data_IF_346255520397
#
_entry.id   IF_346255520397
#
_cell.length_a   1.000
_cell.length_b   1.000
_cell.length_c   1.000
_cell.angle_alpha   90.00
_cell.angle_beta   90.00
_cell.angle_gamma   90.00
#
_symmetry.space_group_name_H-M   'P 1'
#
loop_
_entity.id
_entity.type
_entity.pdbx_description
1 polymer ?
#
# COMPACT_ATOMS: atom_id res chain seq x y z
N UNK A 1 13.15 -9.21 -10.65
CA UNK A 1 13.32 -7.79 -10.58
C UNK A 1 13.04 -7.76 -9.19
N UNK A 2 13.33 -6.64 -9.13
CA UNK A 2 12.91 -6.35 -7.70
C UNK A 2 12.55 -5.42 -7.24
N UNK A 3 11.88 -5.74 -7.01
CA UNK A 3 11.32 -4.65 -6.29
C UNK A 3 11.28 -4.19 -4.74
N UNK A 4 11.32 -3.79 -4.20
CA UNK A 4 10.95 -2.93 -2.67
C UNK A 4 10.11 -4.44 -2.30
N UNK A 5 10.57 -5.01 -1.29
CA UNK A 5 9.80 -5.94 -0.06
C UNK A 5 9.32 -4.88 0.63
N UNK A 6 8.26 -5.13 0.96
CA UNK A 6 7.07 -4.17 1.44
C UNK A 6 6.65 -5.78 2.21
N UNK A 7 6.73 -5.05 3.92
CA UNK A 7 5.96 -5.91 4.96
C UNK A 7 4.41 -6.71 4.44
N UNK A 8 4.41 -7.87 4.71
CA UNK A 8 2.82 -8.29 4.98
C UNK A 8 1.69 -7.53 5.16
N UNK A 9 2.06 -6.99 6.38
CA UNK A 9 0.93 -6.21 6.97
C UNK A 9 0.60 -5.12 6.02
N UNK A 10 1.43 -3.94 5.36
CA UNK A 10 1.24 -2.98 4.60
C UNK A 10 0.92 -2.99 3.29
N UNK A 11 1.21 -4.51 2.67
CA UNK A 11 0.41 -5.19 1.73
C UNK A 11 -0.68 -5.28 1.79
N UNK A 12 -1.57 -5.61 2.89
CA UNK A 12 -2.61 -6.43 3.30
C UNK A 12 -3.78 -5.23 4.03
N UNK A 13 -2.83 -4.22 4.15
CA UNK A 13 -3.29 -2.73 4.31
C UNK A 13 -3.91 -2.46 2.95
N UNK A 14 -3.02 -2.16 2.39
CA UNK A 14 -2.95 -1.83 0.67
C UNK A 14 -3.97 -2.68 -0.09
N UNK A 15 -4.36 -3.83 0.36
CA UNK A 15 -5.27 -4.62 -0.54
C UNK A 15 -6.50 -4.44 0.00
N UNK A 16 -6.70 -4.23 1.35
CA UNK A 16 -7.94 -3.77 2.03
C UNK A 16 -8.26 -2.22 1.15
N UNK A 17 -7.48 -1.81 1.83
CA UNK A 17 -7.94 -0.44 0.76
C UNK A 17 -8.38 -0.42 -0.85
N UNK A 18 -7.36 -1.20 -1.02
CA UNK A 18 -8.03 -1.37 -2.44
C UNK A 18 -9.11 -1.80 -3.17
N UNK A 19 -9.82 -2.98 -2.32
CA UNK A 19 -11.22 -3.29 -2.21
C UNK A 19 -12.17 -2.95 -1.93
N UNK A 20 -12.08 -1.93 -0.85
CA UNK A 20 -13.29 -1.41 -0.17
C UNK A 20 -13.05 -0.19 -1.42
N UNK A 21 -12.42 0.20 -2.19
CA UNK A 21 -12.31 1.26 -3.16
C UNK A 21 -13.22 1.12 -4.16
N UNK A 22 -13.07 -0.46 -4.49
CA UNK A 22 -13.54 -1.00 -5.55
C UNK A 22 -15.17 -1.14 -5.53
N UNK A 23 -14.93 -1.37 -3.87
CA UNK A 23 -16.95 -1.41 -3.72
C UNK A 23 -17.11 0.15 -3.36
N UNK A 24 -16.04 0.97 -3.50
CA UNK A 24 -17.16 2.31 -3.11
C UNK A 24 -17.63 2.85 -1.71
N UNK A 25 -16.65 2.09 -0.84
CA UNK A 25 -16.69 2.17 0.39
C UNK A 25 -15.43 2.04 1.58
N UNK A 26 -14.45 2.85 0.76
CA UNK A 26 -13.39 3.35 1.53
C UNK A 26 -13.85 4.17 2.18
N UNK A 27 -12.73 3.40 3.85
CA UNK A 27 -13.38 4.11 4.92
C UNK A 27 -12.25 4.87 5.48
N UNK A 28 -12.56 5.99 6.79
CA UNK A 28 -11.67 6.83 6.79
C UNK A 28 -10.74 5.98 7.54
N UNK A 29 -10.61 5.31 8.53
CA UNK A 29 -10.23 4.40 9.51
C UNK A 29 -9.25 3.34 8.25
N UNK A 30 -9.49 3.29 7.05
CA UNK A 30 -8.89 1.98 6.18
C UNK A 30 -7.35 3.29 5.88
N UNK A 31 -8.11 4.26 5.46
CA UNK A 31 -7.33 5.05 4.88
C UNK A 31 -6.19 6.16 5.49
N UNK A 32 -6.36 5.99 6.82
CA UNK A 32 -5.72 6.56 7.69
C UNK A 32 -4.56 5.65 8.19
N UNK A 33 -4.93 4.08 8.39
CA UNK A 33 -4.15 3.08 8.55
C UNK A 33 -3.34 2.92 6.86
N UNK A 34 -3.44 3.01 5.74
CA UNK A 34 -2.43 3.21 4.97
C UNK A 34 -1.43 3.91 4.73
N UNK A 35 -2.17 5.52 5.38
CA UNK A 35 -1.46 6.51 5.42
C UNK A 35 -0.41 6.38 6.55
N UNK A 36 -0.54 5.64 7.65
CA UNK A 36 0.31 6.13 8.86
C UNK A 36 1.27 4.80 8.32
N UNK A 37 1.31 3.68 7.78
CA UNK A 37 1.94 2.29 7.41
C UNK A 37 2.97 2.81 6.21
N UNK A 38 2.28 3.32 5.58
CA UNK A 38 3.40 3.85 4.36
C UNK A 38 4.51 4.95 4.44
N UNK A 39 3.71 5.96 5.43
CA UNK A 39 4.64 7.00 6.11
C UNK A 39 6.23 6.39 7.12
N UNK A 40 5.60 5.13 7.77
CA UNK A 40 6.44 4.85 9.02
C UNK A 40 7.67 4.04 7.78
N UNK A 41 7.09 3.14 6.87
CA UNK A 41 7.73 2.40 6.05
C UNK A 41 8.57 3.02 4.95
N UNK A 42 8.20 4.24 4.22
CA UNK A 42 8.91 5.34 3.93
C UNK A 42 10.84 5.91 5.08
N UNK A 43 10.41 6.40 5.86
CA UNK A 43 11.36 6.80 6.84
C UNK A 43 12.05 5.36 7.22
N UNK A 44 11.46 4.22 7.49
CA UNK A 44 12.26 3.34 7.37
C UNK A 44 12.93 2.63 6.70
N UNK A 45 12.43 2.68 4.88
CA UNK A 45 13.85 2.72 3.81
C UNK A 45 14.35 3.66 3.49
N UNK A 46 14.08 5.04 3.69
CA UNK A 46 14.27 6.25 3.40
C UNK A 46 14.13 6.73 1.71
N UNK A 47 13.46 5.75 1.40
CA UNK A 47 12.50 5.92 0.19
C UNK A 47 11.87 7.04 0.43
N UNK A 48 11.27 8.05 -0.82
CA UNK A 48 10.19 8.96 -1.10
C UNK A 48 8.92 8.51 -0.45
N UNK A 49 7.98 9.10 -0.17
CA UNK A 49 6.88 8.87 0.34
C UNK A 49 5.94 8.47 -1.40
N UNK A 50 6.04 9.34 -2.28
CA UNK A 50 4.89 8.79 -3.35
C UNK A 50 5.51 8.01 -4.18
N UNK A 51 7.11 7.42 -4.19
CA UNK A 51 7.85 6.18 -4.49
C UNK A 51 7.21 5.17 -3.50
N UNK A 52 7.10 4.68 -2.67
CA UNK A 52 6.67 3.84 -1.79
C UNK A 52 5.08 3.66 -2.32
N UNK A 53 4.25 5.25 -2.57
CA UNK A 53 3.09 4.63 -2.41
C UNK A 53 2.89 4.04 -3.73
N UNK A 54 3.49 4.52 -4.62
CA UNK A 54 2.95 3.95 -6.38
C UNK A 54 3.86 2.12 -6.09
N UNK A 55 4.95 1.93 -5.54
CA UNK A 55 5.17 0.78 -6.01
C UNK A 55 4.01 -0.22 -5.33
N UNK A 56 3.64 0.60 -3.91
CA UNK A 56 2.63 -0.48 -3.21
C UNK A 56 1.76 -0.71 -3.91
N UNK A 57 1.52 0.63 -4.75
CA UNK A 57 -0.15 0.35 -5.55
C UNK A 57 0.03 -0.68 -6.77
N UNK A 58 1.61 -0.74 -7.71
CA UNK A 58 1.84 -1.80 -8.42
C UNK A 58 1.23 -2.88 -8.03
N UNK A 59 2.58 -2.88 -6.69
CA UNK A 59 2.52 -4.33 -6.35
C UNK A 59 1.12 -5.33 -5.72
N UNK A 60 0.20 -4.68 -5.39
CA UNK A 60 -0.86 -5.39 -5.05
C UNK A 60 -2.00 -5.26 -6.39
N UNK A 61 -2.10 -4.26 -7.24
CA UNK A 61 -2.91 -4.42 -8.27
C UNK A 61 -2.29 -5.58 -9.37
N UNK A 62 -1.46 -5.47 -9.46
CA UNK A 62 -0.46 -6.37 -10.20
C UNK A 62 -0.37 -7.31 -10.12
N UNK A 63 -0.49 -7.95 -8.64
CA UNK A 63 -0.38 -9.13 -7.88
C UNK A 63 -1.55 -10.11 -8.38
N UNK A 64 -2.63 -9.03 -8.76
CA UNK A 64 -4.37 -9.61 -8.66
C UNK A 64 -4.34 -9.98 -10.09
N UNK A 65 -3.22 -9.60 -11.03
CA UNK A 65 -3.94 -10.16 -12.52
C UNK A 65 -3.05 -11.47 -12.82
N UNK A 66 -1.84 -11.35 -12.10
CA UNK A 66 -0.98 -12.65 -12.53
C UNK A 66 -1.65 -14.26 -12.63
#
# INVERSE_FOLDING_TARGET
VTDTDFPDNLIALERSAWEEQQRGALTVATAQAVHAAVGAFAEESGLARIDVEMRLKQAVRHGDDA
#
